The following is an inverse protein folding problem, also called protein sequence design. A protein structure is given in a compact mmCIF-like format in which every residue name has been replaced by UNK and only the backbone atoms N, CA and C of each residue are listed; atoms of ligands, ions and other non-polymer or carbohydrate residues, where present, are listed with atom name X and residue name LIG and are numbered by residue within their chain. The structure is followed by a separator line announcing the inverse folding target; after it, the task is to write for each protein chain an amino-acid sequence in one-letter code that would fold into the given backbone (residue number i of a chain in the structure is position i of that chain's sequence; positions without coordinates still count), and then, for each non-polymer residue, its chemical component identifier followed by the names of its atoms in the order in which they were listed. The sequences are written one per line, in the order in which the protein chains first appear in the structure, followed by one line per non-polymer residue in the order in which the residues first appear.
data_IF_969386873575
#
_entry.id   IF_969386873575
#
_cell.length_a   1.000
_cell.length_b   1.000
_cell.length_c   1.000
_cell.angle_alpha   90.00
_cell.angle_beta   90.00
_cell.angle_gamma   90.00
#
_symmetry.space_group_name_H-M   'P 1'
#
loop_
_entity.id
_entity.type
_entity.pdbx_description
1 polymer ?
#
# COMPACT_ATOMS: atom_id res chain seq x y z
N UNK A 1 7.26 -7.38 20.91
CA UNK A 1 5.49 -7.55 20.62
C UNK A 1 4.87 -6.52 19.98
N UNK A 2 4.61 -6.39 19.12
CA UNK A 2 3.96 -4.98 18.44
C UNK A 2 2.33 -5.60 18.16
N UNK A 3 1.82 -4.84 18.67
CA UNK A 3 0.27 -4.49 18.09
C UNK A 3 -0.56 -4.34 16.64
N UNK A 4 -1.04 -5.29 16.29
CA UNK A 4 -1.59 -4.14 14.56
C UNK A 4 -3.12 -4.69 14.60
N UNK A 5 -3.76 -3.32 14.84
CA UNK A 5 -5.36 -4.11 15.00
C UNK A 5 -6.01 -3.65 13.05
N UNK A 6 -6.55 -4.84 12.85
CA UNK A 6 -7.38 -4.94 11.67
C UNK A 6 -8.43 -5.05 11.58
N UNK A 7 -9.59 -4.37 10.25
CA UNK A 7 -10.95 -3.95 10.62
C UNK A 7 -11.20 -5.95 10.53
N UNK A 8 -12.44 -6.36 11.13
CA UNK A 8 -13.22 -7.66 11.03
C UNK A 8 -13.55 -8.40 9.96
N UNK A 9 -13.42 -7.56 8.53
CA UNK A 9 -13.58 -8.22 7.10
C UNK A 9 -12.45 -8.31 6.46
N UNK A 10 -11.35 -8.27 7.19
CA UNK A 10 -10.17 -8.26 6.49
C UNK A 10 -9.67 -9.33 7.18
N UNK A 11 -10.31 -9.55 8.60
CA UNK A 11 -8.92 -10.96 9.39
C UNK A 11 -8.98 -12.24 8.80
N UNK A 12 -10.13 -12.61 7.45
CA UNK A 12 -10.04 -13.89 6.67
C UNK A 12 -9.38 -13.80 5.48
N UNK A 13 -9.06 -12.42 5.06
CA UNK A 13 -7.85 -11.94 3.59
C UNK A 13 -6.06 -12.04 4.62
N UNK A 14 -6.49 -12.19 5.93
CA UNK A 14 -5.11 -12.39 6.85
C UNK A 14 -4.76 -13.82 7.41
N UNK A 15 -6.07 -14.44 7.51
CA UNK A 15 -5.94 -16.04 7.66
C UNK A 15 -5.85 -17.09 6.15
N UNK A 16 -6.02 -16.31 5.57
CA UNK A 16 -6.42 -17.25 3.91
C UNK A 16 -7.44 -18.33 4.31
N UNK A 17 -7.35 -19.13 2.82
CA UNK A 17 -8.14 -20.29 3.04
C UNK A 17 -7.01 -21.02 3.68
N UNK A 18 -8.07 -21.59 5.07
CA UNK A 18 -7.01 -23.14 6.23
C UNK A 18 -6.02 -22.38 6.68
N UNK A 19 -6.02 -20.94 6.82
CA UNK A 19 -4.60 -20.81 7.54
C UNK A 19 -3.61 -20.53 6.45
N UNK A 20 -3.39 -20.14 4.96
CA UNK A 20 -2.48 -20.45 4.47
C UNK A 20 -1.46 -19.26 4.61
N UNK A 21 -2.20 -17.84 3.97
CA UNK A 21 -1.85 -16.45 4.50
C UNK A 21 -0.78 -16.68 5.35
N UNK A 22 -1.79 -16.38 6.19
CA UNK A 22 -1.03 -16.39 8.15
C UNK A 22 0.37 -17.57 7.56
N UNK A 23 0.60 -18.33 7.34
CA UNK A 23 1.74 -18.95 7.40
C UNK A 23 2.89 -18.88 6.81
N UNK A 24 2.65 -18.20 5.65
CA UNK A 24 2.79 -17.61 4.04
C UNK A 24 4.28 -16.41 5.31
N UNK A 25 3.07 -15.90 5.73
CA UNK A 25 3.37 -14.04 6.36
C UNK A 25 4.76 -14.77 7.90
N UNK A 26 4.48 -15.66 8.49
CA UNK A 26 4.69 -16.38 9.60
C UNK A 26 6.07 -16.81 8.82
N UNK A 27 6.46 -17.69 8.00
CA UNK A 27 7.40 -18.26 7.00
C UNK A 27 8.44 -17.16 6.44
N UNK A 28 7.61 -16.37 5.68
CA UNK A 28 8.53 -15.37 5.33
C UNK A 28 9.22 -14.55 5.87
N UNK A 29 8.05 -13.61 6.97
CA UNK A 29 8.45 -12.68 7.82
C UNK A 29 9.48 -13.06 9.02
N UNK A 30 9.54 -14.57 9.11
CA UNK A 30 9.89 -15.04 10.19
C UNK A 30 9.14 -14.44 11.69
N UNK A 31 7.97 -14.42 12.01
CA UNK A 31 7.21 -13.90 13.16
C UNK A 31 6.15 -15.01 12.98
N UNK A 32 5.60 -15.11 14.72
CA UNK A 32 4.49 -15.64 14.44
C UNK A 32 3.12 -14.27 14.59
N UNK A 33 2.57 -15.00 14.29
CA UNK A 33 1.27 -14.12 14.39
C UNK A 33 -0.10 -14.67 15.45
N UNK A 34 -0.55 -13.88 16.22
CA UNK A 34 -1.71 -14.54 17.01
C UNK A 34 -2.83 -13.25 17.05
N UNK A 35 -4.36 -13.87 16.02
CA UNK A 35 -5.14 -13.00 15.66
C UNK A 35 -6.15 -13.43 16.66
N UNK A 36 -6.30 -12.38 17.34
CA UNK A 36 -7.87 -12.22 17.78
C UNK A 36 -8.54 -11.88 16.96
N UNK A 37 -9.71 -12.79 16.30
CA UNK A 37 -11.09 -13.01 15.55
C UNK A 37 -11.68 -11.96 16.01
N UNK A 38 -12.21 -12.02 16.85
CA UNK A 38 -13.00 -11.13 17.75
C UNK A 38 -12.66 -9.66 17.81
N UNK A 39 -11.69 -9.49 18.20
CA UNK A 39 -11.45 -8.12 17.91
C UNK A 39 -10.24 -7.36 16.93
N UNK A 40 -10.10 -8.43 16.20
CA UNK A 40 -9.61 -7.74 14.87
C UNK A 40 -7.86 -7.73 15.04
N UNK A 41 -7.44 -7.65 16.64
CA UNK A 41 -6.42 -7.41 16.92
C UNK A 41 -5.34 -8.68 16.54
N UNK A 42 -4.01 -8.12 16.72
CA UNK A 42 -3.22 -9.23 15.81
C UNK A 42 -1.51 -8.66 16.42
N UNK A 43 -1.25 -9.75 17.48
CA UNK A 43 0.11 -10.01 18.09
C UNK A 43 1.15 -10.23 16.98
N UNK A 44 1.97 -9.50 16.60
CA UNK A 44 3.41 -9.38 15.76
C UNK A 44 4.46 -10.44 16.36
N UNK A 45 4.78 -11.53 16.69
CA UNK A 45 6.15 -11.68 17.54
C UNK A 45 7.49 -11.97 17.17
N UNK A 46 8.54 -11.71 16.84
CA UNK A 46 9.59 -12.50 15.99
C UNK A 46 10.36 -13.16 16.50
N UNK A 47 10.54 -14.19 15.76
CA UNK A 47 10.97 -15.45 16.13
C UNK A 47 12.37 -16.15 15.33
N UNK A 48 12.56 -15.16 14.00
CA UNK A 48 13.90 -15.10 13.83
C UNK A 48 15.16 -13.77 13.42
N UNK A 49 15.28 -13.66 12.22
CA UNK A 49 16.37 -12.64 12.39
C UNK A 49 15.17 -11.13 12.60
N UNK A 50 16.07 -10.10 13.15
CA UNK A 50 15.40 -8.92 13.66
C UNK A 50 14.85 -8.10 12.59
N UNK A 51 15.65 -8.15 11.71
CA UNK A 51 15.35 -7.27 10.46
C UNK A 51 14.56 -7.45 9.40
N UNK A 52 14.09 -8.98 9.04
CA UNK A 52 12.96 -9.58 8.31
C UNK A 52 12.24 -9.66 9.05
N UNK A 53 11.50 -9.42 10.35
CA UNK A 53 10.74 -9.42 11.26
C UNK A 53 10.33 -7.96 11.36
N UNK A 54 11.30 -7.13 10.83
CA UNK A 54 10.65 -5.31 11.11
C UNK A 54 9.47 -4.95 9.99
N UNK A 55 8.95 -5.67 9.06
CA UNK A 55 8.26 -5.34 8.05
C UNK A 55 6.61 -5.96 8.54
N UNK A 56 6.66 -7.44 9.13
CA UNK A 56 5.71 -7.77 9.34
C UNK A 56 4.40 -7.27 9.90
N UNK A 57 4.45 -6.18 10.87
CA UNK A 57 3.18 -5.40 11.11
C UNK A 57 2.95 -4.77 10.10
N UNK A 58 3.68 -4.20 8.79
CA UNK A 58 3.06 -3.11 8.27
C UNK A 58 2.38 -4.25 7.01
N UNK A 59 2.48 -5.41 6.78
CA UNK A 59 2.37 -6.70 5.88
C UNK A 59 0.93 -6.68 6.39
N UNK A 60 0.86 -7.21 7.92
CA UNK A 60 -0.47 -6.58 8.52
C UNK A 60 -1.49 -6.11 8.11
N UNK A 61 -0.63 -4.49 8.28
CA UNK A 61 -1.93 -3.20 8.45
C UNK A 61 -2.19 -3.15 7.33
N UNK A 62 -1.85 -3.98 6.12
CA UNK A 62 -1.51 -3.59 4.40
C UNK A 62 -2.83 -4.23 3.80
N UNK A 63 -2.41 -5.46 4.52
CA UNK A 63 -3.89 -6.64 4.35
C UNK A 63 -5.29 -5.91 5.05
N UNK A 64 -4.99 -5.61 5.92
CA UNK A 64 -6.22 -4.90 6.80
C UNK A 64 -6.64 -3.63 6.09
N UNK A 65 -5.63 -3.00 5.19
CA UNK A 65 -6.05 -1.88 4.54
C UNK A 65 -6.79 -2.10 3.19
N UNK A 66 -6.66 -3.67 2.76
CA UNK A 66 -6.95 -3.57 1.35
C UNK A 66 -6.47 -4.48 0.50
N UNK A 67 -5.09 -4.43 0.90
CA UNK A 67 -4.01 -5.43 -0.33
C UNK A 67 -4.09 -6.24 -0.03
N UNK A 68 -4.36 -7.35 -1.57
CA UNK A 68 -3.92 -8.70 -1.50
C UNK A 68 -2.44 -8.96 -0.52
N UNK A 69 -2.69 -10.62 -0.55
CA UNK A 69 -1.32 -10.89 0.61
C UNK A 69 0.03 -10.60 -0.14
N UNK A 70 -0.18 -11.16 -2.02
CA UNK A 70 1.02 -11.40 -2.59
C UNK A 70 1.42 -9.38 -2.71
N UNK A 71 0.77 -8.97 -2.84
CA UNK A 71 0.64 -7.02 -2.80
C UNK A 71 1.71 -6.52 -1.41
N UNK A 72 1.18 -7.15 -0.33
CA UNK A 72 1.32 -7.13 1.04
C UNK A 72 2.87 -8.04 1.20
N UNK A 73 3.32 -9.07 0.92
CA UNK A 73 4.60 -9.71 1.02
C UNK A 73 5.40 -9.18 0.25
N UNK A 74 4.93 -8.07 -0.86
CA UNK A 74 6.44 -7.67 -1.69
C UNK A 74 6.89 -6.41 -1.28
N UNK A 75 6.24 -6.15 0.58
CA UNK A 75 7.27 -5.55 1.14
C UNK A 75 8.61 -6.03 1.26
N UNK A 76 8.72 -7.10 1.44
CA UNK A 76 9.90 -8.25 1.95
C UNK A 76 11.07 -8.39 0.79
N UNK A 77 10.50 -7.90 -0.80
CA UNK A 77 11.61 -8.32 -1.51
C UNK A 77 12.51 -7.57 -2.12
N UNK A 78 12.43 -6.30 -1.11
CA UNK A 78 13.50 -5.21 -1.52
C UNK A 78 13.65 -4.34 0.08
N UNK A 79 14.72 -3.83 0.73
CA UNK A 79 15.17 -3.19 1.76
C UNK A 79 13.94 -1.99 2.02
N UNK A 80 14.34 -1.36 0.53
CA UNK A 80 13.85 0.00 0.00
C UNK A 80 11.88 -0.28 -0.11
N UNK A 81 11.36 -1.27 0.08
CA UNK A 81 10.02 -1.22 -0.07
C UNK A 81 8.88 -1.15 0.78
N UNK A 82 8.71 0.24 1.28
CA UNK A 82 8.01 0.24 1.69
C UNK A 82 6.01 0.78 2.02
N UNK A 83 5.54 0.36 3.33
CA UNK A 83 4.24 0.71 3.07
C UNK A 83 4.11 2.54 3.58
N UNK A 84 3.04 3.49 3.00
CA UNK A 84 2.56 4.88 3.12
C UNK A 84 1.20 4.44 3.38
N UNK A 85 0.18 5.06 4.01
CA UNK A 85 -1.11 4.74 4.11
C UNK A 85 -1.35 6.62 4.55
N UNK A 86 -2.57 7.13 3.78
CA UNK A 86 -2.91 8.75 2.87
C UNK A 86 -4.16 8.26 3.53
N UNK A 87 -4.51 9.35 4.95
CA UNK A 87 -5.66 8.95 5.72
C UNK A 87 -6.88 10.51 4.58
N UNK A 88 -7.33 9.70 4.11
CA UNK A 88 -8.38 10.39 3.28
C UNK A 88 -9.94 11.43 4.07
N UNK A 89 -9.84 10.94 5.72
CA UNK A 89 -10.54 11.71 6.50
C UNK A 89 -10.13 12.83 7.01
N UNK A 90 -8.88 12.91 7.02
CA UNK A 90 -7.59 14.03 7.00
C UNK A 90 -8.21 15.17 6.35
N UNK A 91 -8.81 14.76 4.67
CA UNK A 91 -8.48 15.24 3.44
C UNK A 91 -10.52 16.01 3.32
N UNK A 92 -11.01 15.49 4.02
CA UNK A 92 -12.52 15.02 4.10
C UNK A 92 -13.23 16.14 4.90
N UNK A 93 -14.43 17.02 4.51
CA UNK A 93 -15.20 17.48 5.71
C UNK A 93 -16.13 16.65 6.16
N UNK A 94 -16.72 15.53 5.36
CA UNK A 94 -17.99 14.90 6.10
C UNK A 94 -17.92 13.81 5.09
N UNK A 95 -18.61 12.82 5.33
CA UNK A 95 -18.82 11.35 4.66
C UNK A 95 -19.60 10.97 3.44
N UNK A 96 -19.96 12.62 3.04
CA UNK A 96 -20.53 13.14 1.60
C UNK A 96 -19.34 12.90 0.82
N UNK A 97 -18.37 13.76 1.56
CA UNK A 97 -17.22 14.83 0.71
C UNK A 97 -16.49 13.60 0.67
N UNK A 98 -15.97 12.35 1.73
CA UNK A 98 -15.11 11.32 1.33
C UNK A 98 -15.30 10.33 0.11
N UNK A 99 -17.00 9.99 0.10
CA UNK A 99 -17.23 9.49 -0.98
C UNK A 99 -17.16 10.05 -2.08
N UNK A 100 -17.52 11.38 -2.27
CA UNK A 100 -16.80 12.16 -3.78
C UNK A 100 -15.76 11.75 -3.97
N UNK A 101 -14.79 11.96 -3.17
CA UNK A 101 -12.99 12.06 -3.23
C UNK A 101 -12.60 10.79 -3.63
N UNK A 102 -13.31 9.57 -2.83
CA UNK A 102 -12.98 8.03 -3.13
C UNK A 102 -13.66 8.05 -4.29
N UNK A 103 -14.21 8.46 -5.04
CA UNK A 103 -15.05 7.95 -6.39
C UNK A 103 -13.86 8.95 -7.58
N UNK A 104 -13.36 10.29 -6.58
CA UNK A 104 -12.69 10.90 -7.71
C UNK A 104 -11.02 9.88 -7.87
N UNK A 105 -10.55 9.16 -7.04
CA UNK A 105 -9.52 8.52 -7.00
C UNK A 105 -9.47 6.93 -7.25
N UNK A 106 -10.65 6.76 -7.23
CA UNK A 106 -10.99 5.32 -7.85
C UNK A 106 -11.09 5.57 -9.62
N UNK A 107 -12.11 6.34 -9.95
CA UNK A 107 -12.12 6.66 -11.40
C UNK A 107 -13.20 5.48 -11.58
N UNK A 108 -13.81 6.12 -12.94
CA UNK A 108 -15.30 4.96 -13.84
C UNK A 108 -13.97 3.88 -13.75
N UNK A 109 -14.71 2.81 -13.33
CA UNK A 109 -14.56 1.41 -13.23
C UNK A 109 -13.15 1.36 -12.96
N UNK A 110 -12.18 1.60 -11.99
CA UNK A 110 -11.07 1.90 -11.51
C UNK A 110 -10.24 2.69 -12.11
N UNK A 111 -10.50 2.72 -13.37
CA UNK A 111 -9.93 3.59 -14.26
C UNK A 111 -8.52 4.63 -14.32
N UNK A 112 -8.69 5.30 -12.62
CA UNK A 112 -7.62 6.52 -12.06
C UNK A 112 -6.86 5.97 -11.04
N UNK A 113 -7.48 4.83 -10.38
CA UNK A 113 -6.45 4.16 -9.33
C UNK A 113 -5.09 3.22 -10.18
N UNK A 114 -5.76 2.34 -11.34
CA UNK A 114 -5.15 1.58 -12.44
C UNK A 114 -4.08 2.36 -13.09
N UNK A 115 -4.33 3.58 -13.59
CA UNK A 115 -3.43 4.68 -14.20
C UNK A 115 -2.69 5.06 -13.14
N UNK A 116 -2.76 5.64 -11.97
CA UNK A 116 -1.43 5.58 -11.15
C UNK A 116 -0.85 4.93 -10.44
N UNK A 117 -1.29 3.12 -10.15
CA UNK A 117 -0.70 2.13 -10.03
C UNK A 117 0.85 2.28 -11.13
N UNK A 118 -0.21 2.07 -12.35
CA UNK A 118 0.70 1.56 -13.33
C UNK A 118 1.80 2.85 -13.71
N UNK A 119 1.63 3.90 -13.93
CA UNK A 119 2.27 4.96 -13.91
C UNK A 119 3.36 4.91 -12.73
N UNK A 120 3.01 4.63 -11.82
CA UNK A 120 3.98 5.19 -10.77
C UNK A 120 4.60 3.96 -10.59
N UNK A 121 3.96 2.74 -10.58
CA UNK A 121 4.65 1.39 -10.50
C UNK A 121 4.78 1.45 -9.05
N UNK A 122 4.07 1.87 -8.08
CA UNK A 122 3.32 1.66 -6.86
C UNK A 122 2.03 0.86 -6.29
N UNK A 123 1.95 0.22 -5.56
CA UNK A 123 0.26 -0.93 -5.74
C UNK A 123 -0.19 0.43 -4.93
N UNK A 124 -1.25 0.54 -5.42
CA UNK A 124 -2.58 1.57 -4.99
C UNK A 124 -3.55 0.77 -4.55
N UNK A 125 -4.10 1.17 -3.45
CA UNK A 125 -5.45 0.67 -2.73
C UNK A 125 -6.33 1.58 -1.97
N UNK A 126 -7.56 1.66 -2.60
CA UNK A 126 -8.55 2.65 -1.85
C UNK A 126 -9.33 1.27 -0.66
N UNK A 127 -9.28 1.78 0.72
CA UNK A 127 -10.14 1.24 1.40
C UNK A 127 -10.63 1.70 2.36
N UNK A 128 -12.12 1.44 3.02
CA UNK A 128 -12.10 2.65 4.07
C UNK A 128 -12.40 4.09 3.80
N UNK A 129 -11.59 4.50 4.40
CA UNK A 129 -11.11 6.12 4.53
C UNK A 129 -9.60 6.01 4.29
N UNK A 130 -8.63 4.94 3.97
CA UNK A 130 -7.50 5.28 3.72
C UNK A 130 -6.98 4.57 2.14
N UNK A 131 -6.05 5.52 1.37
CA UNK A 131 -5.40 5.39 0.64
C UNK A 131 -3.67 4.69 1.10
N UNK A 132 -3.75 3.20 0.57
CA UNK A 132 -2.45 2.42 0.61
C UNK A 132 -1.85 2.67 -0.26
N UNK A 133 -0.26 2.73 -0.24
CA UNK A 133 0.43 2.69 -1.18
C UNK A 133 1.93 1.76 -0.46
N UNK A 134 2.12 0.84 -1.36
CA UNK A 134 3.43 0.27 -1.44
C UNK A 134 4.11 -0.24 -2.88
N UNK A 135 5.10 0.65 -2.10
CA UNK A 135 6.50 0.41 -3.67
C UNK A 135 7.86 1.19 -2.94
N UNK A 136 8.96 1.60 -3.59
CA UNK A 136 9.95 1.94 -3.58
C UNK A 136 9.72 3.32 -3.44
N UNK A 137 10.76 4.40 -2.62
CA UNK A 137 10.35 5.48 -2.27
C UNK A 137 9.86 6.48 -3.24
N UNK A 138 10.64 6.43 -4.40
CA UNK A 138 10.13 7.79 -5.58
C UNK A 138 8.45 7.07 -5.98
N UNK A 139 8.12 5.82 -6.06
CA UNK A 139 6.67 5.20 -6.63
C UNK A 139 5.83 5.54 -5.73
N UNK A 140 6.33 5.11 -4.26
CA UNK A 140 5.18 5.62 -3.51
C UNK A 140 5.06 7.30 -3.31
N UNK A 141 6.30 8.22 -3.46
CA UNK A 141 6.27 10.01 -3.39
C UNK A 141 5.42 9.94 -4.31
N UNK A 142 5.18 9.56 -5.91
CA UNK A 142 4.77 10.06 -7.48
C UNK A 142 3.37 9.42 -6.82
N UNK A 143 2.92 8.38 -6.94
CA UNK A 143 1.61 7.91 -6.08
C UNK A 143 0.83 8.77 -5.05
N UNK A 144 1.78 9.17 -3.95
CA UNK A 144 1.13 9.86 -2.92
C UNK A 144 0.68 11.37 -3.66
N UNK A 145 1.55 12.05 -4.44
CA UNK A 145 1.36 13.62 -4.85
C UNK A 145 0.34 13.05 -5.51
N UNK A 146 0.11 12.34 -6.49
CA UNK A 146 -1.23 12.25 -7.36
C UNK A 146 -2.45 12.23 -6.64
N UNK A 147 -2.82 11.27 -5.62
CA UNK A 147 -3.42 11.29 -4.75
C UNK A 147 -3.87 12.60 -3.73
N UNK A 148 -2.67 13.36 -3.40
CA UNK A 148 -3.16 14.78 -2.77
C UNK A 148 -3.39 15.70 -3.95
N UNK A 149 -2.98 15.43 -5.46
CA UNK A 149 -3.68 16.52 -6.03
C UNK A 149 -5.24 15.93 -6.72
N UNK A 150 -5.37 15.02 -6.28
CA UNK A 150 -7.06 14.61 -6.34
C UNK A 150 -8.05 15.48 -5.76
N UNK A 151 -7.10 15.34 -4.34
CA UNK A 151 -8.23 15.28 -2.69
C UNK A 151 -8.32 17.04 -2.90
N UNK A 152 -6.93 17.55 -3.37
CA UNK A 152 -7.11 19.16 -3.90
C UNK A 152 -7.94 19.52 -4.50
N UNK A 153 -8.25 18.74 -5.56
CA UNK A 153 -9.35 19.15 -6.45
C UNK A 153 -8.79 19.09 -7.95
N UNK A 154 -7.74 18.99 -8.22
CA UNK A 154 -6.91 19.06 -9.58
C UNK A 154 -8.06 18.02 -10.15
N UNK A 155 -8.11 18.77 -11.83
CA UNK A 155 -8.77 17.96 -12.82
C UNK A 155 -7.87 16.46 -13.03
N UNK A 156 -8.55 15.35 -13.51
CA UNK A 156 -7.68 13.92 -13.72
C UNK A 156 -7.01 14.23 -14.78
N UNK A 157 -6.80 14.81 -15.91
CA UNK A 157 -6.38 15.09 -16.99
C UNK A 157 -4.82 15.64 -16.66
N UNK A 158 -4.75 16.92 -15.46
CA UNK A 158 -4.11 17.64 -14.42
C UNK A 158 -3.08 16.33 -13.74
N UNK A 159 -3.84 15.27 -13.31
CA UNK A 159 -2.84 14.16 -12.81
C UNK A 159 -2.38 13.19 -13.41
N UNK A 160 -3.11 12.68 -14.46
CA UNK A 160 -2.22 11.34 -15.32
C UNK A 160 -0.95 12.19 -16.23
N UNK A 161 -1.28 13.88 -16.49
CA UNK A 161 -0.39 14.28 -17.18
C UNK A 161 0.52 14.65 -16.32
N UNK A 162 0.54 14.85 -14.90
CA UNK A 162 1.77 14.77 -13.79
C UNK A 162 2.78 13.96 -13.41
N UNK A 163 1.79 12.36 -13.81
CA UNK A 163 1.93 10.85 -13.68
C UNK A 163 2.84 10.33 -14.72
N UNK A 164 2.56 10.68 -16.22
CA UNK A 164 3.32 10.39 -17.41
C UNK A 164 4.41 11.37 -17.64
N UNK A 165 4.52 12.37 -17.25
CA UNK A 165 6.07 13.37 -16.61
C UNK A 165 6.63 12.33 -15.95
N UNK A 166 6.04 12.06 -14.77
CA UNK A 166 7.15 11.39 -13.90
C UNK A 166 7.77 10.06 -13.82
N UNK A 167 6.95 9.53 -14.81
CA UNK A 167 7.08 7.82 -15.28
C UNK A 167 8.64 8.15 -16.39
N UNK A 168 8.40 9.20 -17.11
CA UNK A 168 9.08 9.54 -18.12
C UNK A 168 10.69 9.83 -17.02
N UNK A 169 10.61 10.85 -16.43
CA UNK A 169 11.96 11.13 -15.54
C UNK A 169 12.48 9.91 -15.12
N UNK A 170 11.43 9.12 -14.24
CA UNK A 170 12.00 7.72 -13.47
C UNK A 170 12.77 6.49 -14.92
N UNK A 171 12.33 6.84 -15.47
CA UNK A 171 12.86 5.86 -16.61
C UNK A 171 14.13 6.03 -16.74
N UNK A 172 14.67 7.35 -17.23
CA UNK A 172 15.58 8.47 -17.96
C UNK A 172 16.35 8.37 -16.61
N UNK A 173 15.71 8.11 -15.71
CA UNK A 173 17.21 8.19 -14.24
C UNK A 173 17.54 6.81 -14.49
N UNK A 174 16.94 5.79 -14.43
CA UNK A 174 17.36 4.28 -14.65
C UNK A 174 18.67 3.88 -15.39
N UNK A 175 18.44 4.26 -16.70
CA UNK A 175 19.07 4.21 -17.96
C UNK A 175 20.74 5.12 -17.35
N UNK A 176 20.64 6.64 -16.92
CA UNK A 176 21.77 7.09 -16.94
C UNK A 176 22.44 6.27 -15.43
N UNK A 177 21.91 5.28 -14.49
CA UNK A 177 22.61 4.41 -13.77
C UNK A 177 23.17 3.69 -14.36
N UNK A 178 23.30 2.81 -15.43
CA UNK A 178 23.91 1.68 -16.21
C UNK A 178 25.12 2.18 -16.84
N UNK A 179 25.01 3.73 -17.09
CA UNK A 179 25.95 4.14 -18.48
C UNK A 179 27.50 4.01 -17.81
N UNK A 180 27.60 4.17 -15.92
CA UNK A 180 28.97 3.85 -15.72
C UNK A 180 29.84 2.90 -15.04
N UNK A 181 30.36 2.20 -15.89
CA UNK A 181 31.20 1.07 -15.92
C UNK A 181 32.45 1.82 -14.88
N UNK A 182 32.40 1.41 -13.63
CA UNK A 182 33.76 1.62 -13.36
C UNK A 182 35.31 0.53 -13.99
#
# INVERSE_FOLDING_TARGET
MKHVTIPQDRIGALIGEGGETMREIESRAEVRLDIDSETGSVAVEKTGDPLTGLKAPDIVRAIGRGFRPDDALSLLDDDMRMLELVDLDAATRNKNDLRRQKGRLIGEDGRTRELMEELSGARVVIYGSTAGLIGGPEQVRTARSAIEMILDGAPHGAVYSFLERKRSEMSEGDLNYHEFPG
#
